data_IF_614096525797
#
_entry.id   IF_614096525797
#
_cell.length_a   1.000
_cell.length_b   1.000
_cell.length_c   1.000
_cell.angle_alpha   90.00
_cell.angle_beta   90.00
_cell.angle_gamma   90.00
#
_symmetry.space_group_name_H-M   'P 1'
#
loop_
_entity.id
_entity.type
_entity.pdbx_description
1 polymer ?
#
# COMPACT_ATOMS: atom_id res chain seq x y z
N UNK A 1 -64.55 -29.10 -17.30
CA UNK A 1 -63.67 -28.95 -16.37
C UNK A 1 -63.43 -30.30 -15.45
N UNK A 2 -61.94 -30.62 -15.24
CA UNK A 2 -61.20 -29.80 -13.64
C UNK A 2 -59.67 -29.22 -14.66
N UNK A 3 -59.00 -28.37 -13.80
CA UNK A 3 -57.59 -28.02 -13.42
C UNK A 3 -56.12 -28.91 -12.40
N UNK A 4 -55.69 -28.21 -12.43
CA UNK A 4 -54.50 -29.27 -13.63
C UNK A 4 -53.30 -30.00 -12.48
N UNK A 5 -52.05 -30.14 -13.28
CA UNK A 5 -51.07 -30.29 -12.82
C UNK A 5 -49.75 -29.71 -13.06
N UNK A 6 -49.23 -28.87 -12.38
CA UNK A 6 -47.23 -28.50 -12.57
C UNK A 6 -47.29 -29.32 -11.87
N UNK A 7 -46.09 -30.13 -12.53
CA UNK A 7 -44.64 -30.12 -11.58
C UNK A 7 -43.97 -29.17 -11.13
N UNK A 8 -43.55 -29.46 -9.92
CA UNK A 8 -42.50 -28.24 -9.45
C UNK A 8 -41.31 -28.25 -9.93
N UNK A 9 -40.78 -27.23 -10.43
CA UNK A 9 -39.27 -27.26 -10.58
C UNK A 9 -38.46 -26.93 -9.70
N UNK A 10 -37.76 -27.95 -9.41
CA UNK A 10 -36.44 -27.64 -8.46
C UNK A 10 -35.76 -26.64 -8.31
N UNK A 11 -35.43 -26.26 -6.85
CA UNK A 11 -35.02 -24.98 -7.03
C UNK A 11 -33.13 -24.87 -6.97
N UNK A 12 -33.15 -23.71 -8.31
CA UNK A 12 -31.57 -23.82 -9.33
C UNK A 12 -31.03 -22.87 -7.65
N UNK A 13 -29.83 -23.74 -7.55
CA UNK A 13 -28.41 -23.40 -6.80
C UNK A 13 -28.11 -21.91 -7.38
N UNK A 14 -28.43 -20.98 -6.59
CA UNK A 14 -28.10 -19.60 -6.94
C UNK A 14 -26.32 -20.03 -7.11
N UNK A 15 -25.67 -19.39 -8.08
CA UNK A 15 -24.29 -19.75 -8.30
C UNK A 15 -24.10 -18.43 -7.29
N UNK A 16 -23.04 -19.05 -6.04
CA UNK A 16 -22.47 -17.66 -5.34
C UNK A 16 -20.96 -17.63 -5.81
N UNK A 17 -20.99 -16.48 -6.91
CA UNK A 17 -20.37 -15.93 -7.65
C UNK A 17 -19.28 -14.54 -6.96
N UNK A 18 -18.26 -15.82 -6.47
CA UNK A 18 -17.08 -14.83 -5.83
C UNK A 18 -16.42 -13.78 -6.77
N UNK A 19 -16.58 -12.97 -6.67
CA UNK A 19 -15.85 -11.03 -7.34
C UNK A 19 -14.63 -11.57 -6.80
N UNK A 20 -13.80 -11.91 -8.05
CA UNK A 20 -12.39 -11.55 -8.01
C UNK A 20 -12.06 -9.80 -7.48
N UNK A 21 -11.50 -9.50 -6.10
CA UNK A 21 -11.28 -8.28 -5.55
C UNK A 21 -10.39 -7.50 -7.08
N UNK A 22 -11.07 -6.17 -7.41
CA UNK A 22 -9.85 -5.63 -8.29
C UNK A 22 -8.99 -4.90 -8.08
N UNK A 23 -7.78 -4.55 -8.84
CA UNK A 23 -6.77 -3.98 -8.17
C UNK A 23 -6.51 -3.23 -7.41
N UNK A 24 -7.29 -2.29 -7.66
CA UNK A 24 -7.37 -1.44 -6.32
C UNK A 24 -8.37 -1.63 -5.50
N UNK A 25 -8.97 -2.31 -5.10
CA UNK A 25 -9.56 -3.21 -3.93
C UNK A 25 -7.69 -4.12 -3.21
N UNK A 26 -7.25 -4.92 -4.09
CA UNK A 26 -6.17 -5.34 -3.45
C UNK A 26 -4.97 -4.24 -3.10
N UNK A 27 -4.71 -3.54 -3.34
CA UNK A 27 -4.13 -2.24 -2.92
C UNK A 27 -4.62 -1.82 -2.08
N UNK A 28 -5.65 -1.48 -1.76
CA UNK A 28 -5.99 -0.75 0.11
C UNK A 28 -5.80 -1.74 0.88
N UNK A 29 -6.19 -3.14 0.41
CA UNK A 29 -5.98 -4.06 1.71
C UNK A 29 -4.74 -4.47 1.65
N UNK A 30 -3.69 -4.39 0.44
CA UNK A 30 -2.26 -4.22 1.58
C UNK A 30 -1.50 -3.25 1.71
N UNK A 31 -2.25 -2.12 1.64
CA UNK A 31 -1.96 -0.74 2.62
C UNK A 31 -2.12 -0.86 4.22
N UNK A 32 -3.94 -1.41 4.18
CA UNK A 32 -4.13 -1.58 5.53
C UNK A 32 -2.98 -2.71 6.24
N UNK A 33 -2.90 -3.71 5.68
CA UNK A 33 -1.76 -4.95 6.34
C UNK A 33 -0.69 -4.03 6.65
N UNK A 34 0.16 -3.29 6.13
CA UNK A 34 0.98 -2.58 6.11
C UNK A 34 1.07 -1.58 7.47
N UNK A 35 0.30 -0.96 7.08
CA UNK A 35 -0.31 0.37 7.86
C UNK A 35 -0.42 -0.84 9.18
N UNK A 36 -1.39 -1.97 9.78
CA UNK A 36 -1.22 -2.18 11.03
C UNK A 36 -0.37 -3.28 11.65
N UNK A 37 0.66 -3.60 10.63
CA UNK A 37 2.21 -4.35 10.90
C UNK A 37 2.96 -3.22 11.32
N UNK A 38 2.97 -2.08 10.93
CA UNK A 38 3.87 -0.82 11.33
C UNK A 38 3.35 -0.46 13.07
N UNK A 39 1.92 0.16 12.90
CA UNK A 39 1.68 0.62 14.06
C UNK A 39 1.85 -0.51 14.67
N UNK A 40 1.69 -1.44 14.95
CA UNK A 40 1.69 -2.96 16.14
C UNK A 40 3.51 -2.64 16.45
N UNK A 41 4.40 -2.40 15.66
CA UNK A 41 5.97 -2.26 15.70
C UNK A 41 6.02 -0.27 16.18
N UNK A 42 5.06 0.33 16.72
CA UNK A 42 4.94 1.34 17.45
C UNK A 42 5.06 2.95 16.74
N UNK A 43 4.83 2.51 15.16
CA UNK A 43 4.96 3.82 14.46
C UNK A 43 3.44 4.36 14.55
N UNK A 44 3.16 5.84 14.58
CA UNK A 44 1.67 6.67 14.56
C UNK A 44 1.97 6.97 12.95
N UNK A 45 0.24 6.87 12.53
CA UNK A 45 -0.02 7.03 10.90
C UNK A 45 -0.09 8.49 11.11
N UNK A 46 0.15 9.49 10.36
CA UNK A 46 0.62 10.62 9.69
C UNK A 46 -0.24 10.76 8.83
N UNK A 47 -0.23 10.48 7.88
CA UNK A 47 -1.45 10.67 6.27
C UNK A 47 -0.86 9.25 5.82
N UNK A 48 -2.22 8.80 4.95
CA UNK A 48 -2.26 7.68 3.43
C UNK A 48 -2.34 8.58 2.48
N UNK A 49 -2.30 7.71 1.74
CA UNK A 49 -2.37 8.01 0.12
C UNK A 49 -2.09 9.53 -0.23
N UNK A 50 -0.59 10.16 -0.01
CA UNK A 50 0.00 11.75 0.38
C UNK A 50 -0.03 11.90 -1.14
N UNK A 51 -0.20 13.14 -1.95
CA UNK A 51 0.01 12.93 -3.29
C UNK A 51 -0.08 14.58 -3.49
N UNK A 52 1.32 14.67 -4.43
CA UNK A 52 1.43 16.17 -4.85
C UNK A 52 0.73 16.81 -5.80
N UNK A 53 0.44 17.98 -5.67
CA UNK A 53 -0.39 18.80 -7.36
C UNK A 53 0.59 18.23 -8.28
N UNK A 54 -0.28 18.58 -9.52
CA UNK A 54 0.47 18.87 -11.12
C UNK A 54 0.59 17.21 -11.75
N UNK A 55 0.92 17.51 -13.02
CA UNK A 55 1.07 16.28 -13.88
C UNK A 55 2.52 15.51 -13.41
N UNK A 56 2.92 14.37 -13.04
CA UNK A 56 3.89 14.04 -12.68
C UNK A 56 4.26 13.88 -11.37
N UNK A 57 3.26 14.10 -10.43
CA UNK A 57 3.07 14.54 -8.94
C UNK A 57 3.80 12.88 -8.71
N UNK A 58 4.87 13.45 -7.21
CA UNK A 58 5.14 12.22 -6.47
C UNK A 58 3.88 11.44 -5.89
N UNK A 59 3.56 10.46 -5.08
CA UNK A 59 2.86 9.66 -4.37
C UNK A 59 3.72 9.27 -2.87
N UNK A 60 3.42 8.95 -2.08
CA UNK A 60 3.24 8.03 -0.76
C UNK A 60 2.56 7.20 -0.49
N UNK A 61 2.44 6.04 -0.20
CA UNK A 61 1.36 5.41 0.34
C UNK A 61 0.74 5.89 2.16
N UNK A 62 2.24 5.50 2.63
CA UNK A 62 2.24 5.54 3.96
C UNK A 62 3.32 6.76 4.28
N UNK A 63 2.52 7.97 5.40
CA UNK A 63 3.30 8.87 5.99
C UNK A 63 3.37 8.53 7.38
N UNK A 64 4.45 7.65 8.08
CA UNK A 64 4.11 7.34 9.28
C UNK A 64 5.48 8.27 10.34
N UNK A 65 5.29 8.12 11.94
CA UNK A 65 6.04 9.11 12.89
C UNK A 65 6.79 8.05 13.47
N UNK A 66 7.77 7.53 13.95
CA UNK A 66 8.55 6.59 14.59
C UNK A 66 8.63 7.02 16.29
N UNK A 67 9.06 6.76 17.34
CA UNK A 67 8.58 7.05 18.34
C UNK A 67 9.52 7.80 18.90
N UNK A 68 10.83 7.94 17.88
CA UNK A 68 12.14 8.65 18.46
C UNK A 68 11.60 10.47 17.83
N UNK A 69 10.81 10.17 17.02
CA UNK A 69 9.95 11.52 16.31
C UNK A 69 10.41 11.60 14.76
N UNK A 70 11.07 10.49 14.24
CA UNK A 70 11.48 10.13 13.21
C UNK A 70 10.40 10.56 11.80
N UNK A 71 10.56 11.08 10.47
CA UNK A 71 9.18 10.38 9.30
C UNK A 71 9.55 9.99 9.00
N UNK A 72 8.13 8.83 8.87
CA UNK A 72 8.81 7.35 7.61
C UNK A 72 8.27 7.57 6.60
N UNK A 73 8.64 7.47 5.31
CA UNK A 73 7.92 7.59 4.18
C UNK A 73 7.77 6.31 3.86
N UNK A 74 6.40 5.75 3.72
CA UNK A 74 6.78 4.03 3.15
C UNK A 74 5.90 4.23 1.86
N UNK A 75 6.43 3.24 0.96
CA UNK A 75 5.75 2.43 -0.02
C UNK A 75 5.44 1.03 0.35
N UNK A 76 4.24 0.59 -0.58
CA UNK A 76 3.55 -0.33 -0.16
C UNK A 76 3.45 -1.33 -1.52
N UNK A 77 4.11 -2.86 -1.38
CA UNK A 77 4.09 -3.21 -2.94
C UNK A 77 3.64 -4.70 -2.43
N UNK A 78 2.32 -4.81 -3.17
CA UNK A 78 2.33 -6.22 -3.40
C UNK A 78 2.69 -7.17 -4.64
N UNK A 79 3.85 -8.30 -4.20
CA UNK A 79 4.01 -9.32 -5.19
C UNK A 79 3.37 -10.70 -5.49
N UNK A 80 3.38 -10.67 -6.64
CA UNK A 80 2.71 -12.23 -6.81
C UNK A 80 4.04 -13.30 -6.97
N UNK A 81 5.03 -12.95 -7.46
CA UNK A 81 6.57 -13.86 -7.05
C UNK A 81 7.02 -13.07 -6.60
N UNK A 82 8.60 -14.23 -5.54
CA UNK A 82 9.29 -14.03 -5.13
C UNK A 82 10.54 -13.27 -6.00
N UNK A 83 10.50 -12.76 -7.22
CA UNK A 83 11.94 -12.57 -8.63
C UNK A 83 12.48 -11.91 -7.15
N UNK A 84 14.06 -12.49 -7.40
CA UNK A 84 15.12 -12.07 -6.33
C UNK A 84 15.58 -10.75 -6.74
N UNK A 85 15.80 -9.59 -6.19
CA UNK A 85 16.33 -7.70 -6.39
C UNK A 85 15.21 -7.89 -5.05
N UNK A 86 16.30 -7.09 -4.02
CA UNK A 86 16.00 -6.57 -2.85
C UNK A 86 15.23 -5.26 -3.02
N UNK A 87 14.50 -4.87 -1.76
CA UNK A 87 13.79 -3.38 -1.68
C UNK A 87 14.08 -2.57 -2.66
N UNK A 88 15.42 -1.77 -2.62
CA UNK A 88 15.84 -0.91 -4.03
C UNK A 88 15.53 -1.67 -5.46
N UNK A 89 15.71 -2.84 -5.40
CA UNK A 89 15.67 -3.40 -6.93
C UNK A 89 14.10 -3.30 -6.97
N UNK A 90 13.26 -3.44 -6.04
CA UNK A 90 12.11 -3.45 -6.01
C UNK A 90 11.03 -2.37 -6.49
N UNK A 91 11.75 -1.10 -5.86
CA UNK A 91 11.12 0.10 -6.97
C UNK A 91 12.41 0.76 -7.23
N UNK A 92 12.03 0.93 -8.68
CA UNK A 92 12.97 1.51 -9.86
C UNK A 92 12.89 3.18 -9.30
N UNK A 93 14.16 3.22 -10.00
CA UNK A 93 14.75 4.76 -10.07
C UNK A 93 13.42 6.04 -9.99
N UNK A 94 12.73 5.72 -11.37
CA UNK A 94 11.81 6.67 -11.33
C UNK A 94 10.60 6.80 -9.97
N UNK A 95 10.33 5.43 -9.85
CA UNK A 95 9.26 5.06 -8.63
C UNK A 95 10.07 6.37 -7.17
N UNK A 96 11.47 6.11 -7.04
CA UNK A 96 11.96 6.61 -5.88
C UNK A 96 12.04 8.26 -5.97
N UNK A 97 12.31 8.65 -7.36
CA UNK A 97 12.38 9.76 -7.58
C UNK A 97 11.08 10.90 -7.04
N UNK A 98 9.88 9.87 -7.53
CA UNK A 98 8.43 10.53 -7.01
C UNK A 98 8.11 10.28 -5.69
N UNK A 99 8.54 9.46 -5.19
CA UNK A 99 8.44 9.48 -3.70
C UNK A 99 9.56 10.61 -3.25
N UNK A 100 10.49 10.47 -3.34
CA UNK A 100 11.72 12.01 -2.63
C UNK A 100 10.98 13.05 -3.34
N UNK A 101 10.40 13.33 -3.90
CA UNK A 101 10.00 14.37 -4.58
C UNK A 101 8.49 14.72 -3.64
N UNK A 102 7.97 13.67 -3.42
CA UNK A 102 6.48 13.54 -2.72
C UNK A 102 7.03 14.37 -1.08
N UNK A 103 8.39 13.56 -0.32
CA UNK A 103 8.74 13.82 0.50
C UNK A 103 9.16 15.41 0.77
N UNK A 104 9.66 15.61 -0.25
CA UNK A 104 10.04 17.09 0.02
C UNK A 104 9.50 18.13 0.06
N UNK A 105 7.73 17.74 -0.52
CA UNK A 105 7.09 18.79 -0.81
C UNK A 105 6.36 18.84 0.46
N UNK A 106 6.34 17.85 0.92
CA UNK A 106 5.85 17.14 2.34
C UNK A 106 6.35 18.00 4.13
N UNK A 107 7.81 17.65 3.26
CA UNK A 107 8.47 18.26 4.23
C UNK A 107 8.84 20.02 4.49
N UNK A 108 8.47 20.62 3.34
CA UNK A 108 8.12 22.10 3.46
C UNK A 108 6.59 22.65 4.04
N UNK A 109 6.38 21.69 4.18
CA UNK A 109 4.63 21.77 4.96
C UNK A 109 5.09 22.10 6.27
N UNK A 110 6.55 21.61 7.08
CA UNK A 110 6.55 21.81 8.39
C UNK A 110 7.60 22.76 8.83
N UNK A 111 7.28 23.38 10.00
CA UNK A 111 7.50 24.18 10.88
C UNK A 111 9.41 24.28 11.32
N UNK A 112 9.74 22.71 11.02
CA UNK A 112 11.39 22.59 11.29
C UNK A 112 11.81 21.14 10.25
N UNK A 113 12.86 21.09 10.35
CA UNK A 113 13.52 19.90 9.68
C UNK A 113 13.27 18.55 10.76
N UNK A 114 12.70 17.71 10.41
CA UNK A 114 12.83 16.19 10.95
C UNK A 114 13.57 15.21 10.06
N UNK A 115 14.27 14.64 11.01
CA UNK A 115 14.82 13.66 10.92
C UNK A 115 13.98 12.86 9.60
N UNK A 116 14.49 12.08 8.33
CA UNK A 116 13.37 11.46 7.40
C UNK A 116 14.00 9.68 7.13
N UNK A 117 13.11 9.18 6.90
CA UNK A 117 13.59 7.83 6.26
C UNK A 117 12.73 6.94 5.08
N UNK A 118 13.01 6.46 4.13
CA UNK A 118 12.33 5.98 2.94
C UNK A 118 12.16 4.34 3.15
N UNK A 119 11.10 3.61 3.69
CA UNK A 119 10.57 2.48 4.09
C UNK A 119 9.69 1.49 2.68
N UNK A 120 10.22 0.43 2.92
CA UNK A 120 9.00 0.01 2.02
C UNK A 120 8.70 -1.49 2.18
N UNK A 121 7.16 -1.64 2.59
CA UNK A 121 6.66 -2.96 2.82
C UNK A 121 6.39 -3.37 1.68
N UNK A 122 6.70 -5.21 1.71
CA UNK A 122 6.70 -5.90 1.00
C UNK A 122 5.46 -6.97 1.70
N UNK A 123 4.49 -6.98 0.41
CA UNK A 123 3.37 -8.04 0.81
C UNK A 123 3.61 -9.12 0.19
N UNK A 124 4.15 -10.51 0.46
CA UNK A 124 4.44 -11.60 -0.90
C UNK A 124 3.83 -12.39 -0.20
N UNK A 125 3.46 -14.20 -0.99
CA UNK A 125 2.89 -14.91 -0.35
C UNK A 125 3.19 -15.49 0.84
N UNK A 126 4.32 -15.03 1.04
CA UNK A 126 5.41 -15.95 2.37
C UNK A 126 4.73 -15.16 3.81
N UNK A 127 4.61 -14.06 3.54
CA UNK A 127 4.58 -12.77 4.61
C UNK A 127 4.35 -11.92 4.60
N UNK A 128 4.79 -11.19 5.04
CA UNK A 128 5.05 -9.25 5.33
C UNK A 128 6.35 -9.25 5.36
N UNK A 129 7.53 -8.37 4.57
CA UNK A 129 8.74 -7.95 5.20
C UNK A 129 8.57 -6.36 5.06
N UNK A 130 9.32 -5.78 6.12
CA UNK A 130 9.50 -4.24 6.34
C UNK A 130 10.93 -4.19 6.01
N UNK A 131 11.06 -3.35 5.13
CA UNK A 131 12.44 -3.04 4.91
C UNK A 131 12.51 -1.42 5.01
N UNK A 132 13.68 -1.21 6.20
CA UNK A 132 13.73 -0.11 7.07
C UNK A 132 14.69 0.41 5.92
N UNK A 133 14.73 2.04 6.17
CA UNK A 133 16.13 2.59 5.07
C UNK A 133 16.20 2.14 3.55
N UNK A 134 15.25 1.65 2.66
CA UNK A 134 15.28 0.99 1.74
C UNK A 134 15.77 1.89 0.53
N UNK A 135 16.22 2.80 0.69
CA UNK A 135 17.29 4.21 0.15
C UNK A 135 16.94 5.29 0.05
N UNK A 136 18.15 5.77 -0.11
CA UNK A 136 17.77 7.28 0.48
C UNK A 136 17.66 8.39 -0.90
N UNK A 137 17.60 9.94 0.02
CA UNK A 137 16.96 10.75 -0.98
C UNK A 137 17.94 11.31 -2.23
N UNK A 138 19.13 11.17 -2.07
CA UNK A 138 20.16 11.01 -3.45
C UNK A 138 20.05 9.97 -4.78
N UNK A 139 19.19 9.48 -4.55
CA UNK A 139 19.13 8.42 -6.03
C UNK A 139 18.38 8.96 -7.37
#
# INVERSE_FOLDING_TARGET
MPFPWKKPAAPSKAAETTRQPTTRQQGNMAEDRALAHLQAAGLRLVTRNYRTPGRGGGEIDLVMRAPDGTLVFVEVRSRASTSHGGAAASIGSVKQRRIVFAARHYLLRLPAPLPCRFDVVLLEPQGLQWLQGAFDADG
#
